data_IF_211708361533
#
_entry.id   IF_211708361533
#
_cell.length_a   1.000
_cell.length_b   1.000
_cell.length_c   1.000
_cell.angle_alpha   90.00
_cell.angle_beta   90.00
_cell.angle_gamma   90.00
#
_symmetry.space_group_name_H-M   'P 1'
#
loop_
_entity.id
_entity.type
_entity.pdbx_description
1 polymer ?
#
# COMPACT_ATOMS: atom_id res chain seq x y z
N UNK A 1 -1.78 1.61 -40.38
CA UNK A 1 -0.31 1.18 -39.84
C UNK A 1 -0.98 0.58 -38.12
N UNK A 2 -1.03 -0.32 -37.98
CA UNK A 2 -2.00 -1.46 -37.00
C UNK A 2 -1.25 -1.10 -35.94
N UNK A 3 -1.23 0.28 -35.07
CA UNK A 3 -0.20 0.27 -34.10
C UNK A 3 -0.57 -1.05 -32.66
N UNK A 4 0.89 -1.75 -32.91
CA UNK A 4 0.68 -2.92 -32.21
C UNK A 4 1.27 -2.03 -30.46
N UNK A 5 -0.09 -2.40 -29.59
CA UNK A 5 -0.27 -2.34 -28.29
C UNK A 5 -0.24 -2.94 -27.27
N UNK A 6 0.34 -3.48 -26.47
CA UNK A 6 0.49 -4.27 -25.26
C UNK A 6 -0.28 -3.73 -24.09
N UNK A 7 -0.90 -4.79 -23.30
CA UNK A 7 -2.21 -4.34 -22.26
C UNK A 7 -1.12 -5.02 -20.91
N UNK A 8 -0.33 -4.19 -20.01
CA UNK A 8 0.04 -5.43 -18.90
C UNK A 8 -0.86 -5.11 -18.01
N UNK A 9 -0.66 -5.65 -16.29
CA UNK A 9 -1.69 -6.25 -15.45
C UNK A 9 -0.47 -5.90 -14.48
N UNK A 10 -0.45 -5.30 -13.60
CA UNK A 10 0.83 -4.98 -12.80
C UNK A 10 0.08 -4.61 -11.82
N UNK A 11 0.94 -5.33 -10.50
CA UNK A 11 0.63 -5.21 -9.44
C UNK A 11 2.15 -4.31 -8.47
N UNK A 12 1.83 -3.55 -7.25
CA UNK A 12 2.96 -3.22 -6.74
C UNK A 12 3.27 -4.34 -5.59
N UNK A 13 4.33 -4.50 -5.65
CA UNK A 13 4.63 -5.76 -4.63
C UNK A 13 4.24 -5.17 -3.32
N UNK A 14 3.30 -6.38 -2.42
CA UNK A 14 2.94 -5.88 -1.01
C UNK A 14 1.47 -4.93 -0.92
N UNK A 15 1.25 -4.88 -2.12
CA UNK A 15 -0.22 -4.23 -2.41
C UNK A 15 -1.11 -5.55 -2.34
N UNK A 16 -2.44 -5.49 -2.23
CA UNK A 16 -3.53 -6.28 -2.49
C UNK A 16 -4.07 -6.05 -4.24
N UNK A 17 -4.57 -7.05 -4.18
CA UNK A 17 -4.95 -7.60 -5.99
C UNK A 17 -6.23 -6.39 -5.93
N UNK A 18 -7.04 -5.90 -5.20
CA UNK A 18 -7.77 -4.68 -5.60
C UNK A 18 -7.10 -3.54 -6.20
N UNK A 19 -5.89 -3.58 -6.26
CA UNK A 19 -4.80 -2.56 -6.71
C UNK A 19 -3.97 -2.70 -7.93
N UNK A 20 -4.32 -4.06 -8.63
CA UNK A 20 -4.25 -4.51 -10.20
C UNK A 20 -4.78 -3.03 -10.93
N UNK A 21 -3.36 -2.67 -11.80
CA UNK A 21 -3.49 -1.76 -12.66
C UNK A 21 -3.16 -2.02 -13.92
N UNK A 22 -3.84 -1.70 -15.35
CA UNK A 22 -3.24 -1.61 -16.72
C UNK A 22 -2.70 -0.59 -16.65
N UNK A 23 -1.35 -1.23 -17.36
CA UNK A 23 -0.63 -0.15 -18.30
C UNK A 23 -0.71 -0.33 -19.52
N UNK A 24 -1.27 0.31 -20.29
CA UNK A 24 -1.15 0.42 -22.14
C UNK A 24 -0.32 0.91 -22.66
N UNK A 25 0.60 0.30 -23.61
CA UNK A 25 1.84 1.38 -24.27
C UNK A 25 2.32 0.35 -25.85
N UNK A 26 2.64 0.48 -26.46
CA UNK A 26 3.53 0.24 -27.54
C UNK A 26 4.35 -0.84 -27.20
N UNK A 27 4.15 -2.10 -27.92
CA UNK A 27 5.10 -3.32 -28.03
C UNK A 27 6.18 -3.23 -28.21
N UNK A 28 6.32 -1.81 -29.11
CA UNK A 28 8.16 -1.72 -29.70
C UNK A 28 9.29 -0.97 -28.84
N UNK A 29 8.18 -0.42 -27.42
CA UNK A 29 8.72 0.02 -26.21
C UNK A 29 9.96 -1.02 -25.85
N UNK A 30 10.23 0.13 -24.88
CA UNK A 30 11.66 -0.98 -23.99
C UNK A 30 10.85 -0.72 -22.07
N UNK A 31 11.54 -1.56 -20.92
CA UNK A 31 11.58 -1.68 -19.67
C UNK A 31 11.56 -0.25 -19.30
N UNK A 32 12.42 0.95 -19.86
CA UNK A 32 12.23 2.35 -19.13
C UNK A 32 11.27 2.91 -19.67
N UNK A 33 10.28 2.86 -20.73
CA UNK A 33 9.23 3.45 -20.90
C UNK A 33 8.52 2.88 -20.34
N UNK A 34 8.39 1.60 -20.11
CA UNK A 34 7.22 0.90 -19.60
C UNK A 34 7.25 1.55 -18.02
N UNK A 35 8.25 2.08 -17.02
CA UNK A 35 9.15 2.42 -15.98
C UNK A 35 8.39 3.96 -15.75
N UNK A 36 8.49 4.44 -16.68
CA UNK A 36 7.97 6.18 -16.90
C UNK A 36 6.12 6.08 -16.57
N UNK A 37 5.92 5.36 -17.95
CA UNK A 37 4.22 4.97 -17.77
C UNK A 37 3.68 4.35 -16.10
N UNK A 38 4.00 3.44 -15.54
CA UNK A 38 4.06 3.32 -14.47
C UNK A 38 3.94 4.68 -13.31
N UNK A 39 5.44 5.12 -13.57
CA UNK A 39 5.68 5.72 -12.00
C UNK A 39 4.30 7.30 -12.42
N UNK A 40 4.00 7.60 -13.81
CA UNK A 40 3.30 9.04 -13.83
C UNK A 40 1.94 8.57 -13.48
N UNK A 41 1.54 7.29 -13.82
CA UNK A 41 0.29 6.35 -13.44
C UNK A 41 -0.25 6.48 -12.02
N UNK A 42 1.00 5.60 -11.03
CA UNK A 42 0.89 6.01 -9.68
C UNK A 42 1.47 7.21 -9.21
N UNK A 43 2.10 8.20 -9.94
CA UNK A 43 2.36 9.87 -9.49
C UNK A 43 3.44 9.55 -8.43
N UNK A 44 4.48 8.30 -8.56
CA UNK A 44 5.19 8.65 -7.92
C UNK A 44 6.38 10.11 -7.43
N UNK A 45 7.11 10.37 -6.35
CA UNK A 45 7.98 11.23 -6.18
C UNK A 45 9.24 11.15 -6.66
N UNK A 46 9.47 9.62 -6.93
CA UNK A 46 10.80 9.34 -7.09
C UNK A 46 11.14 9.40 -9.17
N UNK A 47 12.45 9.37 -9.48
CA UNK A 47 12.79 8.98 -10.72
C UNK A 47 12.41 7.57 -11.11
N UNK A 48 11.92 6.86 -12.91
CA UNK A 48 11.07 5.45 -12.32
C UNK A 48 12.44 4.53 -12.69
N UNK A 49 13.15 5.31 -13.17
CA UNK A 49 14.80 3.93 -12.92
C UNK A 49 15.16 3.46 -11.73
N UNK A 50 14.71 3.88 -10.83
CA UNK A 50 14.10 3.27 -9.51
C UNK A 50 13.33 2.43 -9.00
N UNK A 51 12.35 2.08 -9.99
CA UNK A 51 11.21 0.83 -10.33
C UNK A 51 11.82 -0.24 -10.48
N UNK A 52 11.75 -1.60 -9.93
CA UNK A 52 12.53 -2.65 -10.03
C UNK A 52 10.99 -3.90 -10.31
N UNK A 53 11.24 -3.94 -11.96
CA UNK A 53 9.77 -4.69 -12.59
C UNK A 53 10.56 -5.89 -12.59
N UNK A 54 9.65 -6.77 -12.43
CA UNK A 54 9.31 -8.30 -12.50
C UNK A 54 8.32 -8.84 -13.46
N UNK A 55 8.86 -9.64 -14.41
CA UNK A 55 7.76 -10.52 -15.34
C UNK A 55 7.26 -11.59 -14.41
N UNK A 56 6.25 -11.82 -13.94
CA UNK A 56 5.70 -12.90 -13.18
C UNK A 56 5.77 -13.94 -13.91
N UNK A 57 5.51 -14.71 -12.68
CA UNK A 57 6.15 -16.71 -13.42
C UNK A 57 5.19 -17.20 -14.27
N UNK A 58 4.90 -18.32 -14.46
CA UNK A 58 3.84 -19.15 -15.59
C UNK A 58 2.79 -19.25 -14.07
N UNK A 59 2.89 -19.68 -13.20
CA UNK A 59 1.37 -19.91 -12.20
C UNK A 59 1.03 -18.27 -11.91
N UNK A 60 1.43 -17.43 -11.66
CA UNK A 60 0.59 -16.46 -11.06
C UNK A 60 0.45 -15.77 -12.59
N UNK A 61 0.72 -15.90 -13.45
CA UNK A 61 0.43 -15.62 -14.82
C UNK A 61 -0.88 -16.28 -15.50
N UNK A 62 -1.00 -17.28 -15.14
CA UNK A 62 -1.91 -18.24 -15.51
C UNK A 62 -2.70 -18.48 -14.40
N UNK A 63 -2.73 -17.39 -13.30
CA UNK A 63 -3.56 -18.11 -12.03
C UNK A 63 -4.83 -18.26 -12.66
N UNK A 64 -5.64 -19.48 -12.47
CA UNK A 64 -7.23 -19.45 -13.03
C UNK A 64 -7.91 -19.98 -11.43
N UNK A 65 -7.41 -19.76 -10.64
CA UNK A 65 -8.38 -20.28 -9.16
C UNK A 65 -8.45 -18.93 -8.92
N UNK A 66 -10.17 -19.20 -8.05
CA UNK A 66 -10.70 -17.74 -7.73
C UNK A 66 -10.29 -17.48 -6.31
N UNK A 67 -8.92 -17.68 -6.05
CA UNK A 67 -8.45 -17.62 -4.44
C UNK A 67 -7.72 -16.97 -4.61
N UNK A 68 -7.69 -15.48 -3.78
CA UNK A 68 -7.16 -14.27 -4.04
C UNK A 68 -5.95 -15.07 -3.09
N UNK A 69 -6.26 -15.43 -2.11
CA UNK A 69 -5.21 -15.42 -1.04
C UNK A 69 -3.59 -16.81 -1.55
N UNK A 70 -4.41 -17.88 -1.96
CA UNK A 70 -3.74 -18.60 -3.35
C UNK A 70 -2.47 -17.84 -3.98
N UNK A 71 -3.56 -16.93 -4.66
CA UNK A 71 -2.61 -16.01 -5.86
C UNK A 71 -1.97 -14.98 -5.25
N UNK A 72 -1.93 -14.05 -3.98
CA UNK A 72 -0.76 -13.69 -3.38
C UNK A 72 0.14 -14.22 -2.76
N UNK A 73 0.30 -16.00 -2.33
CA UNK A 73 0.93 -16.38 -1.92
C UNK A 73 2.25 -16.72 -3.12
N UNK A 74 1.13 -17.22 -4.09
CA UNK A 74 2.15 -17.55 -5.55
C UNK A 74 3.33 -16.06 -6.04
N UNK A 75 2.31 -15.01 -5.74
CA UNK A 75 2.83 -13.67 -6.16
C UNK A 75 4.20 -13.57 -4.80
N UNK A 76 4.18 -14.08 -4.01
CA UNK A 76 5.28 -14.44 -2.77
C UNK A 76 6.63 -14.82 -3.18
N UNK A 77 6.33 -16.02 -2.92
CA UNK A 77 6.79 -17.16 -3.24
C UNK A 77 7.52 -17.52 -4.36
N UNK A 78 6.95 -17.21 -5.63
CA UNK A 78 7.21 -16.99 -7.16
C UNK A 78 8.57 -16.48 -7.64
N UNK A 79 8.86 -17.83 -8.50
CA UNK A 79 10.38 -17.07 -9.07
C UNK A 79 10.53 -15.92 -10.26
N UNK A 80 9.64 -14.97 -9.83
CA UNK A 80 10.06 -13.71 -11.09
C UNK A 80 11.09 -12.95 -11.20
N UNK A 81 10.96 -13.40 -12.60
CA UNK A 81 11.55 -12.73 -13.63
C UNK A 81 12.41 -11.37 -13.57
N UNK A 82 13.16 -10.83 -12.89
CA UNK A 82 13.67 -9.38 -13.35
C UNK A 82 14.18 -8.56 -14.37
N UNK A 83 13.39 -7.78 -14.82
CA UNK A 83 12.84 -7.43 -16.15
C UNK A 83 14.68 -6.20 -16.18
N UNK A 84 15.23 -5.97 -17.22
CA UNK A 84 16.77 -5.11 -17.53
C UNK A 84 15.81 -4.00 -18.50
N UNK A 85 16.47 -2.55 -17.77
CA UNK A 85 16.17 -1.81 -18.58
C UNK A 85 15.82 -1.27 -20.20
N UNK A 86 17.08 -2.49 -20.93
CA UNK A 86 17.51 -2.17 -22.35
C UNK A 86 16.70 -3.45 -22.88
N UNK A 87 15.38 -4.38 -22.23
CA UNK A 87 15.20 -5.34 -22.77
C UNK A 87 14.22 -4.50 -23.45
N UNK A 88 13.54 -4.94 -24.89
CA UNK A 88 12.10 -4.61 -25.65
C UNK A 88 10.73 -5.49 -24.92
N UNK A 89 9.92 -4.61 -24.60
CA UNK A 89 8.30 -5.82 -24.14
C UNK A 89 8.37 -6.68 -24.92
N UNK A 90 8.12 -6.31 -26.67
CA UNK A 90 8.33 -7.81 -28.19
C UNK A 90 9.23 -8.76 -27.59
N UNK A 91 10.32 -8.63 -26.97
CA UNK A 91 11.03 -9.96 -26.42
C UNK A 91 10.74 -10.46 -25.01
N UNK A 92 9.99 -9.59 -24.22
CA UNK A 92 9.76 -10.40 -22.94
C UNK A 92 8.51 -11.10 -22.64
N UNK A 93 7.17 -10.62 -23.52
CA UNK A 93 5.96 -10.69 -23.53
C UNK A 93 5.95 -10.44 -25.57
N UNK A 94 6.51 -12.13 -25.87
CA UNK A 94 6.80 -12.40 -27.16
C UNK A 94 5.46 -13.74 -27.39
N UNK A 95 4.83 -13.89 -26.43
CA UNK A 95 3.72 -14.99 -26.58
C UNK A 95 2.34 -14.04 -26.27
N UNK A 96 1.42 -14.41 -26.51
CA UNK A 96 -0.19 -14.04 -26.26
C UNK A 96 -0.11 -13.59 -24.89
N UNK A 97 -0.68 -12.38 -24.46
CA UNK A 97 -0.80 -12.83 -22.97
C UNK A 97 -1.90 -13.02 -22.23
N UNK A 98 -2.27 -13.50 -21.42
CA UNK A 98 -3.42 -14.37 -20.53
C UNK A 98 -4.22 -13.35 -20.05
N UNK A 99 -5.19 -13.35 -20.56
CA UNK A 99 -6.79 -12.44 -20.48
C UNK A 99 -6.49 -12.40 -18.98
N UNK A 100 -6.68 -11.07 -18.01
CA UNK A 100 -6.97 -10.93 -16.33
C UNK A 100 -5.24 -11.77 -16.00
N UNK A 101 -4.67 -12.40 -16.46
CA UNK A 101 -3.18 -13.08 -15.89
C UNK A 101 -2.14 -11.43 -15.44
N UNK A 102 -2.00 -11.34 -14.19
CA UNK A 102 -0.79 -11.14 -13.66
C UNK A 102 0.21 -10.76 -14.61
N UNK A 103 0.79 -9.91 -15.09
CA UNK A 103 1.82 -9.61 -16.06
C UNK A 103 3.32 -8.96 -15.39
N UNK A 104 2.85 -8.20 -14.59
CA UNK A 104 4.30 -7.49 -14.07
C UNK A 104 3.92 -7.28 -12.62
N UNK A 105 5.09 -7.49 -11.58
CA UNK A 105 4.97 -6.88 -10.62
C UNK A 105 6.16 -6.03 -10.52
N UNK A 106 5.47 -4.59 -9.98
CA UNK A 106 6.00 -3.45 -9.41
C UNK A 106 7.19 -3.49 -8.16
N UNK A 107 7.93 -3.52 -7.89
CA UNK A 107 9.27 -3.56 -6.70
C UNK A 107 9.38 -2.19 -6.64
N UNK A 108 9.36 -1.32 -5.50
CA UNK A 108 9.78 0.18 -5.36
C UNK A 108 11.33 0.18 -5.38
N UNK A 109 11.70 0.96 -5.22
CA UNK A 109 13.42 1.35 -4.91
C UNK A 109 13.29 0.68 -3.06
N UNK A 110 14.79 0.02 -2.97
CA UNK A 110 14.60 -0.70 -1.27
C UNK A 110 14.58 0.81 -0.48
N UNK A 111 15.10 1.68 -0.92
CA UNK A 111 14.76 3.28 0.00
C UNK A 111 13.50 3.22 0.76
N UNK A 112 12.84 2.48 0.09
CA UNK A 112 11.53 2.34 0.59
C UNK A 112 11.26 0.95 1.27
N UNK A 113 12.27 -0.06 1.39
CA UNK A 113 12.67 -1.06 1.77
C UNK A 113 13.79 -1.57 2.77
N UNK A 114 14.15 -0.66 4.13
CA UNK A 114 14.80 -0.53 4.65
C UNK A 114 16.54 -0.70 5.21
N UNK A 115 17.12 -0.06 6.26
CA UNK A 115 17.29 0.86 7.34
C UNK A 115 18.63 1.76 7.11
N UNK A 116 18.60 2.59 7.51
CA UNK A 116 19.29 3.79 7.65
C UNK A 116 19.07 5.43 7.73
N UNK A 117 18.01 6.31 7.33
CA UNK A 117 16.92 6.94 7.13
C UNK A 117 16.47 6.95 8.56
N UNK A 118 16.31 7.69 10.14
CA UNK A 118 15.87 7.84 11.27
C UNK A 118 14.63 7.82 10.45
N UNK A 119 13.42 6.13 11.14
CA UNK A 119 12.15 5.85 10.34
C UNK A 119 11.12 6.86 10.36
N UNK A 120 10.68 6.73 9.04
CA UNK A 120 9.66 7.73 8.69
C UNK A 120 8.90 7.83 9.83
N UNK A 121 8.84 9.31 10.05
CA UNK A 121 8.00 9.11 11.93
C UNK A 121 6.91 9.47 11.08
N UNK A 122 5.58 8.48 11.19
CA UNK A 122 3.84 9.16 10.96
C UNK A 122 3.87 10.07 12.13
N UNK A 123 3.12 10.93 11.23
CA UNK A 123 2.24 11.86 12.29
C UNK A 123 0.74 11.37 11.99
N UNK A 124 0.28 10.81 12.77
CA UNK A 124 -1.33 9.81 13.00
C UNK A 124 -1.85 11.01 13.56
N UNK A 125 -2.95 10.94 13.00
CA UNK A 125 -4.63 11.81 13.99
C UNK A 125 -5.35 10.88 14.22
N UNK A 126 -5.62 11.22 15.38
CA UNK A 126 -6.31 10.11 16.33
C UNK A 126 -7.49 10.35 17.08
N UNK A 127 -8.49 10.24 17.23
CA UNK A 127 -9.84 10.66 17.85
C UNK A 127 -10.23 9.27 18.56
N UNK A 128 -10.55 9.77 20.07
CA UNK A 128 -11.38 8.84 21.01
C UNK A 128 -12.78 8.77 20.76
N UNK A 129 -13.51 7.87 20.63
CA UNK A 129 -14.67 7.31 19.88
C UNK A 129 -15.69 8.00 21.42
N UNK A 130 -16.75 9.24 20.13
CA UNK A 130 -17.19 9.85 21.44
C UNK A 130 -17.09 11.09 21.65
N UNK A 131 -15.88 11.15 20.95
CA UNK A 131 -15.24 12.85 21.55
C UNK A 131 -15.68 13.55 20.04
N UNK A 132 -15.52 15.06 19.98
CA UNK A 132 -15.59 15.81 18.61
C UNK A 132 -14.17 16.35 18.30
N UNK A 133 -14.40 16.76 16.71
CA UNK A 133 -13.43 17.05 16.13
C UNK A 133 -12.34 17.54 16.78
N UNK A 134 -12.51 18.86 17.96
CA UNK A 134 -11.80 19.27 18.19
C UNK A 134 -10.94 19.09 19.59
N UNK A 135 -11.26 17.42 19.71
CA UNK A 135 -10.24 16.46 20.20
C UNK A 135 -9.39 15.99 19.66
N UNK A 136 -9.25 16.18 18.05
CA UNK A 136 -8.32 15.69 17.59
C UNK A 136 -6.96 15.53 17.76
N UNK A 137 -5.81 14.90 18.29
CA UNK A 137 -4.93 14.82 18.50
C UNK A 137 -3.75 13.83 17.93
N UNK A 138 -2.43 14.52 17.85
CA UNK A 138 -1.42 13.84 16.50
C UNK A 138 -0.83 13.25 17.65
N UNK A 139 -0.20 12.06 17.01
CA UNK A 139 1.05 11.04 17.26
C UNK A 139 2.01 11.20 16.42
N UNK A 140 3.13 10.82 17.44
CA UNK A 140 4.86 11.23 16.23
C UNK A 140 5.12 10.07 16.87
N UNK A 141 4.88 8.69 15.92
CA UNK A 141 5.70 7.35 16.05
C UNK A 141 6.64 7.14 14.76
N UNK A 142 7.22 6.54 15.05
CA UNK A 142 8.09 5.68 14.16
C UNK A 142 7.53 4.72 12.96
N UNK A 143 7.58 4.60 11.50
CA UNK A 143 6.69 3.72 11.37
C UNK A 143 7.29 2.34 11.06
N UNK A 144 8.93 2.11 11.29
CA UNK A 144 8.78 1.15 11.64
C UNK A 144 8.60 0.02 13.14
N UNK A 145 7.49 0.47 13.90
CA UNK A 145 6.64 -0.21 15.03
C UNK A 145 5.66 -0.62 14.45
N UNK A 146 5.41 -1.40 15.58
CA UNK A 146 3.62 -2.10 15.24
C UNK A 146 2.61 -1.39 16.52
N UNK A 147 1.49 -2.02 15.98
CA UNK A 147 0.24 -1.13 16.61
C UNK A 147 0.71 -1.48 18.12
N UNK A 148 1.14 -1.97 18.72
CA UNK A 148 1.14 -2.55 20.20
C UNK A 148 2.13 -1.39 20.74
N UNK A 149 3.43 -0.80 20.21
CA UNK A 149 3.82 0.42 20.39
C UNK A 149 2.96 1.73 20.08
N UNK A 150 2.13 1.55 18.94
CA UNK A 150 1.30 3.18 18.75
C UNK A 150 0.00 3.32 19.85
N UNK A 151 -0.70 2.03 20.54
CA UNK A 151 -1.25 1.68 21.42
C UNK A 151 -1.00 2.53 22.92
N UNK A 152 0.38 2.58 23.40
CA UNK A 152 1.67 2.93 24.27
C UNK A 152 1.76 4.21 23.47
N UNK A 153 1.90 4.53 22.95
CA UNK A 153 2.31 5.95 22.16
C UNK A 153 0.74 6.83 22.92
N UNK A 154 -0.07 6.16 22.08
CA UNK A 154 -1.98 7.04 22.33
C UNK A 154 -2.16 7.28 23.72
N UNK A 155 -1.44 6.08 24.62
CA UNK A 155 -2.22 6.01 26.04
C UNK A 155 -1.05 7.51 26.71
N UNK A 156 0.16 7.36 26.50
CA UNK A 156 0.64 8.33 26.68
C UNK A 156 0.47 9.60 26.52
N UNK A 157 0.08 10.14 25.47
CA UNK A 157 -0.44 11.39 25.03
C UNK A 157 -1.77 11.88 25.71
N UNK A 158 -2.85 11.15 25.83
CA UNK A 158 -3.99 10.86 26.68
C UNK A 158 -4.20 10.60 27.67
N UNK A 159 -3.32 10.70 29.09
CA UNK A 159 -2.92 9.57 29.94
C UNK A 159 -4.24 9.78 30.59
N UNK A 160 -4.98 11.09 30.77
CA UNK A 160 -5.98 11.21 31.74
C UNK A 160 -7.49 10.45 31.26
N UNK A 161 -7.24 10.09 29.48
CA UNK A 161 -8.39 9.88 29.17
C UNK A 161 -8.98 7.77 29.64
N UNK A 162 -7.30 7.73 29.57
CA UNK A 162 -6.83 6.18 29.40
C UNK A 162 -6.26 5.56 31.02
N UNK A 163 -6.14 6.60 31.90
CA UNK A 163 -5.43 6.44 33.02
C UNK A 163 -5.69 5.06 33.74
N UNK A 164 -6.95 4.85 33.59
CA UNK A 164 -7.01 3.28 34.11
C UNK A 164 -7.68 2.32 32.87
N UNK A 165 -7.30 2.11 31.74
CA UNK A 165 -7.63 1.41 31.30
C UNK A 165 -6.43 0.45 30.96
N UNK A 166 -5.87 -0.52 30.72
CA UNK A 166 -4.90 -1.42 30.34
C UNK A 166 -4.89 -1.31 28.19
N UNK A 167 -3.33 -1.04 28.27
CA UNK A 167 -3.23 -0.77 26.91
C UNK A 167 -3.91 -1.69 25.96
N UNK A 168 -3.39 -2.96 26.01
CA UNK A 168 -4.22 -3.85 25.61
C UNK A 168 -5.63 -4.24 25.60
N UNK A 169 -6.42 -3.52 26.19
CA UNK A 169 -7.52 -3.56 25.84
C UNK A 169 -8.23 -2.08 24.67
N UNK A 170 -7.06 -1.39 24.29
CA UNK A 170 -7.44 -0.34 23.62
C UNK A 170 -7.71 -1.07 21.90
N UNK A 171 -8.45 -1.03 21.57
CA UNK A 171 -9.07 -0.61 20.06
C UNK A 171 -8.37 0.04 19.25
N UNK A 172 -8.34 -0.02 18.22
CA UNK A 172 -7.51 0.55 17.30
C UNK A 172 -8.20 0.46 15.92
N UNK A 173 -8.79 1.63 15.16
CA UNK A 173 -9.49 1.31 14.26
C UNK A 173 -8.68 2.65 13.23
N UNK A 174 -8.45 1.87 11.89
CA UNK A 174 -8.12 2.38 10.80
C UNK A 174 -8.65 3.40 10.05
N UNK A 175 -8.93 4.43 10.21
CA UNK A 175 -9.85 5.40 9.46
C UNK A 175 -9.04 6.46 8.51
N UNK A 176 -10.34 6.99 7.00
CA UNK A 176 -9.23 7.25 6.14
C UNK A 176 -10.68 8.80 6.06
N UNK A 177 -10.58 9.28 7.22
CA UNK A 177 -11.88 10.46 7.24
C UNK A 177 -11.08 12.29 7.11
N UNK A 178 -11.39 13.03 6.11
CA UNK A 178 -11.76 14.17 6.01
C UNK A 178 -11.80 14.98 7.38
N UNK A 179 -10.86 15.71 8.15
CA UNK A 179 -10.97 16.59 9.48
C UNK A 179 -12.05 17.91 8.43
N UNK A 180 -12.81 17.84 8.35
CA UNK A 180 -13.90 18.85 7.84
C UNK A 180 -15.63 18.78 8.78
N UNK A 181 -16.34 19.68 8.43
CA UNK A 181 -17.71 19.62 9.44
C UNK A 181 -18.41 18.48 9.28
N UNK A 182 -18.29 16.94 8.54
CA UNK A 182 -18.92 16.75 8.18
C UNK A 182 -18.38 14.94 8.66
N UNK A 183 -17.37 15.19 9.63
CA UNK A 183 -16.63 13.97 10.19
C UNK A 183 -17.30 13.36 11.16
N UNK A 184 -17.82 14.38 11.85
CA UNK A 184 -19.09 14.02 13.13
C UNK A 184 -20.01 12.85 13.00
N UNK A 185 -20.76 13.18 11.74
CA UNK A 185 -21.34 12.35 10.98
C UNK A 185 -21.36 11.48 10.26
N UNK A 186 -19.75 11.60 9.60
CA UNK A 186 -19.34 10.21 9.10
C UNK A 186 -18.78 8.92 9.90
N UNK A 187 -18.60 9.54 11.30
CA UNK A 187 -18.06 8.61 12.29
C UNK A 187 -19.15 7.57 13.05
N UNK A 188 -20.41 8.71 12.89
CA UNK A 188 -21.86 7.92 13.23
C UNK A 188 -22.32 6.64 12.47
N UNK A 189 -21.94 6.74 10.99
CA UNK A 189 -22.42 5.96 10.26
C UNK A 189 -20.71 5.07 10.02
N UNK A 190 -19.81 5.07 10.40
CA UNK A 190 -18.70 4.04 10.09
C UNK A 190 -19.07 2.45 11.35
N UNK A 191 -19.13 1.49 10.34
CA UNK A 191 -19.01 0.47 11.06
C UNK A 191 -17.94 0.13 11.53
N UNK A 192 -17.62 -0.02 12.96
CA UNK A 192 -16.12 -0.68 13.13
C UNK A 192 -16.04 -1.86 13.29
N UNK A 193 -15.07 -2.74 12.31
CA UNK A 193 -15.21 -3.75 12.26
C UNK A 193 -13.91 -4.54 12.75
N UNK A 194 -13.14 -5.30 12.68
CA UNK A 194 -12.29 -5.51 13.64
C UNK A 194 -11.06 -4.69 14.22
N UNK A 195 -10.52 -4.66 15.27
CA UNK A 195 -9.54 -3.63 15.64
C UNK A 195 -8.30 -4.09 15.01
N UNK A 196 -7.19 -3.33 14.50
CA UNK A 196 -5.96 -3.86 14.68
C UNK A 196 -5.28 -4.32 15.38
N UNK A 197 -4.63 -5.39 14.55
CA UNK A 197 -3.53 -6.42 15.27
C UNK A 197 -2.30 -5.76 15.62
N UNK A 198 -2.17 -6.18 17.26
CA UNK A 198 -1.09 -5.82 17.52
C UNK A 198 0.23 -5.39 16.69
N UNK A 199 0.32 -7.23 16.16
CA UNK A 199 2.01 -7.27 15.98
C UNK A 199 1.93 -6.38 14.27
N UNK A 200 1.07 -5.98 13.99
CA UNK A 200 1.00 -5.24 12.53
C UNK A 200 1.73 -4.01 12.59
N UNK A 201 2.59 -4.00 11.46
CA UNK A 201 3.71 -3.13 11.63
C UNK A 201 2.84 -1.55 10.60
N UNK A 202 3.23 -0.28 11.43
CA UNK A 202 2.87 0.81 10.92
C UNK A 202 2.65 1.44 9.54
N UNK A 203 3.66 1.10 8.88
CA UNK A 203 4.32 1.38 7.32
C UNK A 203 3.99 0.68 6.55
N UNK A 204 3.11 -0.40 7.05
CA UNK A 204 2.50 -1.39 5.83
C UNK A 204 1.07 -1.31 6.11
N UNK A 205 0.52 -0.21 6.90
CA UNK A 205 -1.20 0.18 7.33
C UNK A 205 -1.34 1.71 6.38
N UNK A 206 0.15 2.92 7.12
CA UNK A 206 -0.29 3.85 7.04
C UNK A 206 1.04 4.38 5.78
N UNK A 207 0.58 3.75 4.74
CA UNK A 207 1.67 3.97 3.42
C UNK A 207 1.41 5.55 2.50
N UNK A 208 0.14 5.44 3.01
CA UNK A 208 0.06 6.81 2.23
C UNK A 208 -0.75 8.15 3.16
N UNK A 209 -0.04 9.08 4.28
CA UNK A 209 -1.31 9.87 4.91
C UNK A 209 -1.42 10.89 4.23
N UNK A 210 -2.75 11.50 4.30
CA UNK A 210 -3.33 12.35 3.68
C UNK A 210 -3.32 13.81 4.79
N UNK A 211 -2.28 14.89 4.80
CA UNK A 211 -2.80 15.55 5.53
C UNK A 211 -3.79 16.17 6.27
N UNK A 212 -4.29 16.32 7.27
CA UNK A 212 -5.71 17.01 7.28
C UNK A 212 -6.46 15.66 7.58
N UNK A 213 -6.34 14.46 7.60
CA UNK A 213 -7.42 13.78 7.88
C UNK A 213 -7.16 13.17 9.25
N UNK A 214 -8.52 12.85 9.33
CA UNK A 214 -8.45 11.45 10.96
C UNK A 214 -7.77 10.23 10.74
N UNK A 215 -6.78 9.96 11.02
CA UNK A 215 -6.41 8.33 10.90
C UNK A 215 -6.42 6.86 11.10
N UNK A 216 -6.94 7.65 12.81
CA UNK A 216 -7.01 6.34 13.70
C UNK A 216 -9.12 6.77 14.74
N UNK A 217 -9.65 5.87 14.98
CA UNK A 217 -10.35 6.35 15.91
C UNK A 217 -9.85 4.74 17.18
N UNK A 218 -9.40 5.90 18.83
CA UNK A 218 -9.33 4.59 19.65
C UNK A 218 -10.70 4.59 20.22
#
# INVERSE_FOLDING_TARGET
>A
MSENFICLNCLVQGENLYHIFLVQLSSLTNVVDLREVIKDKKKYAFPADQLVLHHTSEQVTNWCDNDADGLLQAVREGDHTKLLPSCPLSAIFNQPLTPNGLHVLVGLPSDLAVPSAPPATLCLNCLVLGDTRDHIFSVEISGSKNISFLKKAIKEEVQQTFRNVDVNQLGLYCVSLPNDTELEDELERLDFDEPLQPTLVLANIFRSLVEGYLHIVV
#
